data_IF_888868928035
#
_entry.id   IF_888868928035
#
_cell.length_a   1.000
_cell.length_b   1.000
_cell.length_c   1.000
_cell.angle_alpha   90.00
_cell.angle_beta   90.00
_cell.angle_gamma   90.00
#
_symmetry.space_group_name_H-M   'P 1'
#
loop_
_entity.id
_entity.type
_entity.pdbx_description
1 polymer ?
#
# COMPACT_ATOMS: atom_id res chain seq x y z
N UNK A 1 -13.60 9.11 9.13
CA UNK A 1 -15.73 8.53 9.78
C UNK A 1 -14.77 8.30 11.03
N UNK A 2 -16.41 7.95 11.86
CA UNK A 2 -15.96 7.10 13.14
C UNK A 2 -17.18 6.20 12.94
N UNK A 3 -17.12 5.28 14.04
CA UNK A 3 -18.19 4.59 15.03
C UNK A 3 -18.44 4.41 16.07
N UNK A 4 -19.44 4.24 16.54
CA UNK A 4 -19.53 3.79 18.28
C UNK A 4 -20.61 2.92 18.51
N UNK A 5 -20.74 1.80 18.94
CA UNK A 5 -21.36 0.87 19.18
C UNK A 5 -22.26 1.29 21.19
N UNK A 6 -23.67 0.77 21.21
CA UNK A 6 -24.02 0.40 22.51
C UNK A 6 -24.37 -0.72 22.44
N UNK A 7 -23.59 -1.60 23.50
CA UNK A 7 -23.92 -3.08 23.90
C UNK A 7 -25.20 -2.93 25.20
N UNK A 8 -26.20 -3.31 25.25
CA UNK A 8 -27.09 -3.15 26.55
C UNK A 8 -27.43 -4.41 27.26
N UNK A 9 -27.50 -4.94 27.90
CA UNK A 9 -27.75 -6.22 28.99
C UNK A 9 -29.37 -5.83 29.72
N UNK A 10 -30.67 -6.31 29.18
CA UNK A 10 -31.76 -5.94 29.42
C UNK A 10 -32.92 -6.50 28.73
N UNK A 11 -34.28 -5.97 29.45
CA UNK A 11 -35.51 -6.83 28.96
C UNK A 11 -36.00 -6.43 27.74
N UNK A 12 -36.20 -6.87 26.57
CA UNK A 12 -36.62 -6.10 25.42
C UNK A 12 -38.15 -6.23 25.40
N UNK A 13 -38.63 -5.23 24.95
CA UNK A 13 -37.82 -4.32 23.67
C UNK A 13 -36.66 -2.88 23.95
N UNK A 14 -35.13 -2.65 23.41
CA UNK A 14 -34.71 -2.04 23.86
C UNK A 14 -34.78 -0.75 22.62
N UNK A 15 -35.00 0.41 23.19
CA UNK A 15 -35.20 1.86 22.79
C UNK A 15 -33.79 2.25 23.01
N UNK A 16 -33.41 3.39 22.02
CA UNK A 16 -31.73 3.77 21.88
C UNK A 16 -31.62 5.42 21.10
N UNK A 17 -31.30 6.33 22.30
CA UNK A 17 -31.37 7.80 21.87
C UNK A 17 -29.28 8.29 21.98
N UNK A 18 -29.26 8.05 20.92
CA UNK A 18 -27.19 8.74 20.90
C UNK A 18 -27.69 10.68 21.36
N UNK A 19 -26.62 10.66 22.19
CA UNK A 19 -26.35 12.07 22.64
C UNK A 19 -24.86 12.96 22.31
N UNK A 20 -25.02 14.18 21.55
CA UNK A 20 -23.43 14.41 21.60
C UNK A 20 -23.15 16.11 22.22
N UNK A 21 -22.54 16.15 23.48
CA UNK A 21 -22.26 17.30 24.39
C UNK A 21 -23.61 17.34 24.83
N UNK A 22 -24.15 16.29 25.35
CA UNK A 22 -25.57 16.70 26.16
C UNK A 22 -27.14 16.80 25.66
N UNK A 23 -26.52 17.36 24.04
CA UNK A 23 -27.95 17.07 23.35
C UNK A 23 -27.97 15.94 22.66
N UNK A 24 -29.37 15.69 22.07
CA UNK A 24 -29.85 14.91 21.64
C UNK A 24 -29.69 14.73 20.11
N UNK A 25 -29.25 13.54 19.53
CA UNK A 25 -28.85 13.67 17.92
C UNK A 25 -29.86 13.11 17.30
N UNK A 26 -30.75 13.85 16.54
CA UNK A 26 -31.97 13.16 16.02
C UNK A 26 -32.22 12.33 15.19
N UNK A 27 -32.64 11.23 15.06
CA UNK A 27 -32.88 10.00 14.35
C UNK A 27 -31.73 8.40 14.92
N UNK A 28 -30.80 9.19 15.94
CA UNK A 28 -30.00 8.38 16.57
C UNK A 28 -30.71 7.53 17.22
N UNK A 29 -31.24 6.66 16.93
CA UNK A 29 -32.38 5.34 17.10
C UNK A 29 -31.46 3.76 17.53
N UNK A 30 -30.82 3.80 17.07
CA UNK A 30 -30.03 2.34 16.20
C UNK A 30 -29.04 1.96 17.96
N UNK A 31 -28.77 0.80 17.86
CA UNK A 31 -27.53 0.38 18.78
C UNK A 31 -25.90 1.23 18.34
N UNK A 32 -26.07 1.02 16.96
CA UNK A 32 -24.90 1.30 16.49
C UNK A 32 -25.50 3.26 15.98
N UNK A 33 -24.43 4.23 16.15
CA UNK A 33 -23.89 5.71 15.45
C UNK A 33 -22.98 5.12 14.98
N UNK A 34 -22.45 5.96 13.32
CA UNK A 34 -21.51 6.30 12.52
C UNK A 34 -21.40 7.18 12.04
N UNK A 35 -20.73 8.24 11.61
CA UNK A 35 -20.52 9.24 10.87
C UNK A 35 -19.26 8.52 9.62
N UNK A 36 -19.78 8.85 8.53
CA UNK A 36 -18.96 8.61 7.34
C UNK A 36 -18.04 9.23 6.75
N UNK A 37 -18.30 10.84 6.68
CA UNK A 37 -17.49 11.86 6.95
C UNK A 37 -17.65 12.99 7.60
N UNK A 38 -16.71 12.70 8.85
CA UNK A 38 -16.36 13.29 10.31
C UNK A 38 -15.76 14.33 9.54
N UNK A 39 -16.41 15.64 10.52
CA UNK A 39 -15.55 16.92 10.65
C UNK A 39 -14.96 17.70 11.81
N UNK A 40 -14.33 18.44 12.15
CA UNK A 40 -13.87 18.51 13.27
C UNK A 40 -14.89 18.92 13.92
N UNK A 41 -16.35 19.27 13.38
CA UNK A 41 -17.64 20.23 14.05
C UNK A 41 -18.31 18.46 14.85
N UNK A 42 -18.39 17.15 14.18
CA UNK A 42 -18.08 16.06 14.90
C UNK A 42 -17.38 15.58 15.52
N UNK A 43 -16.06 16.69 16.38
CA UNK A 43 -15.85 16.21 17.77
C UNK A 43 -16.71 16.73 19.20
N UNK A 44 -16.14 15.61 20.15
CA UNK A 44 -17.18 15.94 21.20
C UNK A 44 -17.84 15.00 22.00
N UNK A 45 -18.36 14.77 22.77
CA UNK A 45 -18.49 13.96 23.64
C UNK A 45 -19.89 13.36 23.37
N UNK A 46 -19.86 12.10 23.39
CA UNK A 46 -20.78 10.85 22.75
C UNK A 46 -21.19 9.93 23.94
N UNK A 47 -22.48 10.05 24.08
CA UNK A 47 -23.26 9.08 24.95
C UNK A 47 -24.57 8.31 24.60
N UNK A 48 -24.94 7.53 24.93
CA UNK A 48 -26.42 6.52 24.66
C UNK A 48 -26.97 6.53 25.88
N UNK A 49 -28.72 6.81 25.53
CA UNK A 49 -29.51 6.56 26.64
C UNK A 49 -30.51 5.17 25.96
N UNK A 50 -30.41 4.53 26.78
CA UNK A 50 -31.14 3.11 27.00
C UNK A 50 -32.39 3.18 27.66
N UNK A 51 -33.14 2.43 26.84
CA UNK A 51 -34.70 2.81 27.56
C UNK A 51 -35.39 1.33 27.19
N UNK A 52 -36.39 0.63 28.32
CA UNK A 52 -37.17 -0.07 28.24
C UNK A 52 -38.65 0.20 29.23
N UNK A 53 -39.09 -0.94 29.38
CA UNK A 53 -40.67 -0.92 29.87
C UNK A 53 -39.95 -0.82 31.47
N UNK A 54 -38.72 -0.95 31.99
CA UNK A 54 -38.43 -0.95 33.57
C UNK A 54 -37.77 0.69 33.81
N UNK A 55 -37.13 1.33 32.69
CA UNK A 55 -36.74 2.59 33.14
C UNK A 55 -35.67 2.78 31.93
N UNK A 56 -34.80 3.73 32.03
CA UNK A 56 -33.76 4.17 31.56
C UNK A 56 -32.22 4.34 32.20
N UNK A 57 -31.51 4.60 30.97
CA UNK A 57 -29.69 4.21 31.62
C UNK A 57 -29.21 5.21 30.93
N UNK A 58 -28.23 5.77 31.06
CA UNK A 58 -27.44 6.55 29.97
C UNK A 58 -25.77 5.91 30.22
N UNK A 59 -25.26 5.78 29.29
CA UNK A 59 -24.15 5.13 29.82
C UNK A 59 -22.84 6.47 29.79
N UNK A 60 -21.85 5.89 30.53
CA UNK A 60 -20.28 7.14 30.30
C UNK A 60 -20.44 7.75 28.81
N UNK A 61 -19.89 8.49 28.86
CA UNK A 61 -19.29 9.75 27.72
C UNK A 61 -17.85 9.15 27.69
N UNK A 62 -18.12 8.71 25.64
CA UNK A 62 -17.05 8.59 25.02
C UNK A 62 -16.50 9.78 24.18
N UNK A 63 -15.31 9.83 24.67
CA UNK A 63 -14.38 11.44 24.36
C UNK A 63 -13.92 11.15 22.75
N UNK A 64 -14.65 12.09 21.91
CA UNK A 64 -14.25 11.94 20.02
C UNK A 64 -13.55 12.64 19.81
N UNK A 65 -12.18 12.91 19.25
CA UNK A 65 -11.66 13.77 18.58
C UNK A 65 -11.91 13.34 17.34
N UNK A 66 -12.23 14.47 16.51
CA UNK A 66 -11.75 14.44 14.88
C UNK A 66 -10.91 15.62 14.51
N UNK A 67 -10.30 15.30 13.62
CA UNK A 67 -8.82 16.10 13.06
C UNK A 67 -9.39 16.64 11.81
N UNK A 68 -9.27 17.54 11.51
CA UNK A 68 -8.97 17.93 9.60
C UNK A 68 -7.99 17.78 9.24
N UNK A 69 -8.02 16.61 8.00
CA UNK A 69 -6.80 16.64 7.53
C UNK A 69 -6.68 18.18 6.43
N UNK A 70 -5.30 18.62 6.49
CA UNK A 70 -5.09 19.51 5.22
C UNK A 70 -5.39 18.92 3.87
N UNK A 71 -4.82 17.95 3.84
CA UNK A 71 -4.23 17.17 2.60
C UNK A 71 -2.66 17.74 2.34
N UNK A 72 -1.99 17.86 3.11
CA UNK A 72 -0.76 17.86 3.09
C UNK A 72 -0.20 16.96 2.78
N UNK A 73 0.79 17.29 1.34
CA UNK A 73 1.53 15.74 1.04
C UNK A 73 2.86 16.15 1.72
N UNK A 74 3.00 15.29 2.85
CA UNK A 74 4.59 15.36 3.64
C UNK A 74 5.81 14.78 2.35
N UNK A 75 5.44 13.85 1.77
CA UNK A 75 6.44 13.17 1.11
C UNK A 75 5.92 12.45 0.08
N UNK A 76 6.37 12.47 -1.10
CA UNK A 76 5.46 11.56 -2.33
C UNK A 76 6.86 10.95 -3.25
N UNK A 77 6.42 9.88 -3.87
CA UNK A 77 7.46 9.12 -4.63
C UNK A 77 6.43 8.83 -5.86
N UNK A 78 7.01 9.08 -7.30
CA UNK A 78 6.03 9.24 -8.59
C UNK A 78 6.80 8.21 -9.57
N UNK A 79 8.26 8.21 -9.52
CA UNK A 79 9.26 7.84 -10.00
C UNK A 79 9.55 8.58 -11.30
N UNK A 80 8.71 9.40 -11.51
CA UNK A 80 9.14 10.27 -12.87
C UNK A 80 10.30 11.71 -12.75
N UNK A 81 11.44 11.67 -11.05
CA UNK A 81 12.34 12.51 -11.43
C UNK A 81 13.61 11.47 -11.82
N UNK A 82 13.29 10.22 -12.26
CA UNK A 82 14.23 9.42 -12.75
C UNK A 82 14.91 8.97 -13.83
N UNK A 83 16.21 9.07 -14.50
CA UNK A 83 16.37 9.11 -15.72
C UNK A 83 16.62 7.83 -15.96
N UNK A 84 15.75 7.36 -17.40
CA UNK A 84 15.14 5.87 -17.43
C UNK A 84 16.35 5.90 -19.11
N UNK A 85 16.99 4.81 -18.71
CA UNK A 85 18.00 4.41 -20.36
C UNK A 85 17.43 3.81 -20.69
N UNK A 86 18.03 2.82 -21.84
CA UNK A 86 17.88 2.08 -22.98
C UNK A 86 17.47 0.64 -22.12
N UNK A 87 16.23 -0.48 -23.02
CA UNK A 87 16.48 -1.77 -22.49
C UNK A 87 17.85 -2.74 -22.85
N UNK A 88 17.93 -3.76 -21.93
CA UNK A 88 18.88 -4.44 -22.20
C UNK A 88 18.35 -6.04 -22.85
N UNK A 89 17.75 -6.63 -22.52
CA UNK A 89 17.43 -8.23 -23.39
C UNK A 89 15.79 -8.40 -23.67
N UNK A 90 15.46 -7.34 -23.69
CA UNK A 90 13.95 -6.79 -24.38
C UNK A 90 13.81 -7.04 -26.00
N UNK A 91 12.84 -7.79 -26.46
CA UNK A 91 13.18 -7.41 -28.01
C UNK A 91 13.13 -6.39 -28.49
N UNK A 92 11.73 -5.61 -27.81
CA UNK A 92 11.30 -4.37 -28.58
C UNK A 92 12.22 -3.04 -27.79
N UNK A 93 12.78 -2.64 -28.66
CA UNK A 93 14.29 -1.43 -28.51
C UNK A 93 13.46 -0.18 -28.03
N UNK A 94 14.37 0.04 -27.42
CA UNK A 94 13.67 1.49 -26.05
C UNK A 94 15.02 2.07 -26.08
N UNK A 95 15.26 3.61 -26.10
CA UNK A 95 16.66 4.25 -25.37
C UNK A 95 16.31 5.01 -24.14
N UNK A 96 14.91 4.98 -23.69
CA UNK A 96 14.12 5.74 -22.28
C UNK A 96 13.51 5.25 -21.98
N UNK A 97 13.44 3.86 -21.37
CA UNK A 97 12.49 3.58 -21.32
C UNK A 97 12.55 2.71 -19.91
N UNK A 98 13.91 2.28 -19.23
CA UNK A 98 13.97 1.31 -18.12
C UNK A 98 15.43 1.72 -17.57
N UNK A 99 15.05 1.47 -16.02
CA UNK A 99 16.22 1.64 -14.86
C UNK A 99 16.19 0.62 -13.98
N UNK A 100 17.26 0.25 -13.34
CA UNK A 100 17.38 -0.34 -12.16
C UNK A 100 17.80 0.50 -10.52
N UNK A 101 18.00 1.89 -11.41
CA UNK A 101 18.28 2.91 -10.50
C UNK A 101 17.24 3.23 -9.62
N UNK A 102 17.59 2.85 -8.18
CA UNK A 102 16.07 3.75 -7.34
C UNK A 102 15.91 5.01 -7.37
N UNK A 103 14.74 6.04 -6.52
CA UNK A 103 15.37 7.24 -6.36
C UNK A 103 16.09 7.43 -5.13
N UNK A 104 16.46 8.49 -5.16
CA UNK A 104 17.33 8.66 -4.20
C UNK A 104 16.85 8.33 -2.86
N UNK A 105 17.45 8.11 -1.70
CA UNK A 105 17.21 7.15 -0.57
C UNK A 105 16.21 5.98 -0.43
N UNK A 106 16.29 5.58 -1.88
CA UNK A 106 15.57 4.25 -1.69
C UNK A 106 17.19 3.40 -2.35
N UNK A 107 16.42 1.81 -1.85
CA UNK A 107 17.14 0.72 -1.88
C UNK A 107 16.43 -0.20 -2.54
N UNK A 108 16.49 -1.07 -3.76
CA UNK A 108 16.70 -2.13 -4.13
C UNK A 108 17.08 -3.17 -3.34
N UNK A 109 16.68 -4.07 -2.70
CA UNK A 109 17.42 -5.24 -2.17
C UNK A 109 16.88 -6.53 -3.22
N UNK A 110 17.69 -7.14 -3.83
CA UNK A 110 17.68 -8.55 -4.59
C UNK A 110 18.57 -9.69 -4.38
N UNK A 111 18.94 -9.48 -2.75
CA UNK A 111 19.94 -10.65 -2.54
C UNK A 111 19.27 -11.94 -2.66
N UNK A 112 17.75 -11.95 -2.07
CA UNK A 112 17.33 -13.11 -2.47
C UNK A 112 16.78 -13.53 -3.51
N UNK A 113 17.45 -12.53 -4.86
CA UNK A 113 16.74 -12.55 -6.22
C UNK A 113 18.29 -13.74 -6.93
N UNK A 114 17.58 -14.98 -7.17
CA UNK A 114 18.66 -15.55 -8.35
C UNK A 114 19.30 -14.93 -9.17
N UNK A 115 20.49 -14.48 -9.23
CA UNK A 115 21.53 -14.29 -10.92
C UNK A 115 20.76 -12.36 -10.93
N UNK A 116 21.17 -12.21 -10.18
CA UNK A 116 20.76 -10.43 -10.00
C UNK A 116 22.61 -9.46 -10.13
N UNK A 117 23.76 -10.49 -9.92
CA UNK A 117 24.36 -9.82 -9.87
C UNK A 117 25.34 -9.42 -11.16
N UNK A 118 24.92 -9.24 -12.11
CA UNK A 118 24.95 -8.76 -13.49
C UNK A 118 24.80 -7.09 -13.58
N UNK A 119 23.75 -6.88 -12.76
CA UNK A 119 23.49 -5.28 -12.49
C UNK A 119 24.05 -4.65 -11.91
N UNK A 120 24.79 -5.33 -10.60
CA UNK A 120 25.80 -4.08 -9.13
C UNK A 120 27.19 -4.37 -9.63
N UNK A 121 27.33 -4.76 -11.38
CA UNK A 121 28.78 -4.62 -11.72
C UNK A 121 29.73 -5.34 -10.49
N UNK A 122 29.68 -6.15 -9.93
CA UNK A 122 30.32 -7.59 -9.42
C UNK A 122 29.72 -8.47 -10.49
N UNK A 123 31.05 -8.81 -11.14
CA UNK A 123 31.56 -9.74 -11.22
C UNK A 123 31.62 -10.72 -10.29
N UNK A 124 30.62 -11.84 -9.77
CA UNK A 124 30.14 -12.55 -9.04
C UNK A 124 31.35 -13.24 -8.63
N UNK A 125 31.43 -13.93 -7.66
CA UNK A 125 32.17 -14.82 -7.43
C UNK A 125 32.22 -16.24 -8.02
N UNK A 126 31.27 -16.02 -9.07
CA UNK A 126 31.24 -17.38 -9.93
C UNK A 126 31.08 -17.14 -11.05
N UNK A 127 30.61 -15.94 -12.09
CA UNK A 127 30.76 -16.11 -13.26
C UNK A 127 29.52 -16.05 -13.89
N UNK A 128 28.28 -16.27 -13.63
CA UNK A 128 27.59 -16.47 -15.07
C UNK A 128 26.29 -15.46 -15.38
N UNK A 129 26.16 -14.21 -15.94
CA UNK A 129 25.31 -13.45 -16.27
C UNK A 129 23.90 -14.08 -17.36
N UNK A 130 24.79 -15.41 -17.95
CA UNK A 130 23.34 -16.30 -18.84
C UNK A 130 22.38 -16.60 -17.94
N UNK A 131 22.75 -16.77 -16.93
CA UNK A 131 21.60 -17.60 -15.91
C UNK A 131 20.65 -16.47 -14.96
N UNK A 132 20.69 -15.05 -15.52
CA UNK A 132 20.09 -13.95 -14.78
C UNK A 132 18.85 -13.84 -14.81
N UNK A 133 18.14 -15.03 -16.00
CA UNK A 133 16.66 -14.36 -16.24
C UNK A 133 17.09 -13.31 -16.87
N UNK A 134 15.93 -12.80 -17.63
CA UNK A 134 15.54 -11.06 -18.00
C UNK A 134 15.64 -10.33 -17.45
N UNK A 135 16.93 -9.54 -17.65
CA UNK A 135 17.79 -8.25 -16.72
C UNK A 135 17.05 -7.10 -16.47
N UNK A 136 16.11 -6.64 -17.33
CA UNK A 136 14.90 -5.48 -17.09
C UNK A 136 13.86 -6.03 -15.66
N UNK A 137 13.73 -7.58 -15.31
CA UNK A 137 13.03 -8.11 -14.81
C UNK A 137 13.52 -8.96 -13.62
N UNK A 138 14.64 -8.97 -13.11
CA UNK A 138 15.10 -9.92 -12.22
C UNK A 138 14.95 -9.15 -11.17
N UNK A 139 13.81 -9.45 -10.25
CA UNK A 139 13.67 -7.87 -8.74
C UNK A 139 13.04 -7.16 -9.44
N UNK A 140 12.79 -6.19 -8.59
CA UNK A 140 12.39 -4.76 -8.84
C UNK A 140 12.87 -3.52 -9.87
N UNK A 141 12.41 -3.17 -10.76
CA UNK A 141 12.64 -2.34 -11.62
C UNK A 141 11.33 -0.70 -12.11
N UNK A 142 12.44 0.00 -12.26
CA UNK A 142 11.67 1.27 -12.88
C UNK A 142 11.79 1.26 -14.39
N UNK A 143 9.99 1.01 -14.85
CA UNK A 143 10.08 1.18 -16.52
C UNK A 143 8.71 2.29 -16.90
N UNK A 144 8.93 2.73 -18.39
CA UNK A 144 8.27 3.56 -18.92
C UNK A 144 6.85 2.27 -18.98
N UNK A 145 5.78 2.85 -18.25
CA UNK A 145 4.67 1.91 -18.37
C UNK A 145 3.84 1.56 -19.49
N UNK A 146 4.38 2.17 -21.07
CA UNK A 146 3.94 2.28 -22.03
C UNK A 146 4.52 1.07 -22.68
N UNK A 147 5.78 1.25 -22.74
CA UNK A 147 6.54 0.46 -22.96
C UNK A 147 6.88 -0.98 -22.32
N UNK A 148 6.85 -0.98 -20.84
CA UNK A 148 6.45 -2.18 -20.38
C UNK A 148 5.40 -3.07 -21.17
N UNK A 149 4.39 -2.54 -21.10
CA UNK A 149 2.77 -2.80 -21.71
C UNK A 149 2.98 -3.36 -23.19
N UNK A 150 4.12 -3.16 -23.93
CA UNK A 150 4.12 -3.25 -25.45
C UNK A 150 5.62 -4.63 -25.59
N UNK A 151 6.28 -4.52 -24.26
CA UNK A 151 7.49 -5.62 -24.73
C UNK A 151 6.95 -7.16 -24.85
N UNK A 152 6.12 -7.54 -24.59
CA UNK A 152 5.30 -9.15 -24.94
C UNK A 152 3.67 -9.25 -24.78
N UNK A 153 3.79 -7.90 -26.32
CA UNK A 153 2.48 -7.94 -26.30
C UNK A 153 1.11 -7.47 -25.51
N UNK A 154 1.50 -6.48 -25.02
CA UNK A 154 0.25 -6.71 -23.74
C UNK A 154 -0.14 -7.81 -22.46
N UNK A 155 -0.12 -8.73 -23.08
CA UNK A 155 -0.49 -10.11 -21.90
C UNK A 155 -1.50 -9.40 -20.57
N UNK A 156 -2.11 -8.68 -20.98
CA UNK A 156 -3.27 -7.84 -20.45
C UNK A 156 -2.64 -6.58 -19.40
N UNK A 157 -1.33 -6.29 -19.48
CA UNK A 157 -0.67 -5.59 -18.52
C UNK A 157 -1.29 -4.18 -19.21
N UNK A 158 -2.08 -3.92 -19.60
CA UNK A 158 -2.76 -2.46 -19.81
C UNK A 158 -3.70 -2.34 -19.04
N UNK A 159 -4.46 -2.95 -18.45
CA UNK A 159 -5.21 -3.15 -17.59
C UNK A 159 -5.09 -2.63 -16.57
N UNK A 160 -3.44 -2.08 -15.56
CA UNK A 160 -2.94 -1.45 -14.69
C UNK A 160 -3.05 0.17 -15.07
N UNK A 161 -4.26 0.41 -15.56
CA UNK A 161 -4.73 2.20 -15.75
C UNK A 161 -4.23 3.21 -14.51
N UNK A 162 -3.69 2.61 -13.46
CA UNK A 162 -2.85 3.51 -12.41
C UNK A 162 -1.48 3.76 -13.32
N UNK A 163 -1.12 2.68 -14.04
CA UNK A 163 0.22 3.00 -14.11
C UNK A 163 0.11 3.97 -15.55
N UNK A 164 1.30 5.33 -15.05
CA UNK A 164 0.88 5.98 -15.68
C UNK A 164 2.84 6.47 -16.26
N UNK A 165 3.40 6.92 -16.90
CA UNK A 165 4.81 7.26 -16.87
C UNK A 165 5.74 6.12 -16.58
N UNK A 166 6.46 6.82 -15.65
CA UNK A 166 7.61 5.38 -15.01
C UNK A 166 7.10 5.01 -13.25
N UNK A 167 6.76 3.49 -13.89
CA UNK A 167 6.44 2.64 -12.95
C UNK A 167 7.22 1.60 -12.31
N UNK A 168 7.37 1.18 -10.90
CA UNK A 168 7.88 0.46 -10.26
C UNK A 168 7.38 -0.98 -10.60
N UNK A 169 7.98 -2.47 -10.87
CA UNK A 169 7.89 -3.26 -11.61
C UNK A 169 8.12 -4.35 -11.37
N UNK A 170 7.26 -5.51 -10.53
CA UNK A 170 8.01 -6.63 -10.77
C UNK A 170 7.35 -7.43 -11.27
N UNK A 171 7.68 -8.42 -11.94
CA UNK A 171 7.52 -8.88 -13.83
C UNK A 171 8.05 -10.47 -13.58
N UNK A 172 7.54 -11.30 -12.62
CA UNK A 172 8.45 -12.40 -12.48
C UNK A 172 8.06 -13.51 -13.84
N UNK A 173 7.02 -13.42 -14.47
CA UNK A 173 6.81 -13.93 -15.54
C UNK A 173 7.71 -13.57 -16.56
N UNK A 174 8.07 -12.15 -16.76
CA UNK A 174 9.36 -11.81 -17.89
C UNK A 174 10.22 -12.01 -17.27
N UNK A 175 10.83 -12.25 -15.86
CA UNK A 175 12.02 -12.76 -15.54
C UNK A 175 12.09 -14.34 -15.91
N UNK A 176 11.21 -14.93 -16.28
CA UNK A 176 10.95 -16.45 -16.53
C UNK A 176 11.56 -16.98 -18.20
N UNK A 177 11.42 -15.90 -18.90
CA UNK A 177 11.42 -15.92 -20.31
C UNK A 177 13.05 -16.16 -20.97
N UNK A 178 14.12 -16.04 -19.58
CA UNK A 178 15.39 -16.16 -20.17
C UNK A 178 15.91 -17.16 -19.23
N UNK A 179 16.59 -18.24 -19.52
CA UNK A 179 17.55 -19.26 -19.22
C UNK A 179 18.13 -18.30 -17.93
N UNK A 180 17.72 -19.31 -16.55
CA UNK A 180 17.82 -18.65 -14.84
C UNK A 180 18.23 -19.94 -14.47
N UNK A 181 18.71 -19.29 -12.93
CA UNK A 181 18.92 -20.32 -11.83
C UNK A 181 17.44 -20.16 -11.26
N UNK A 182 16.83 -21.96 -10.76
CA UNK A 182 15.72 -22.45 -10.26
C UNK A 182 15.85 -21.56 -8.48
N UNK A 183 14.40 -20.37 -8.11
CA UNK A 183 14.19 -20.03 -7.45
C UNK A 183 12.89 -19.01 -7.26
N UNK A 184 13.29 -18.17 -6.47
CA UNK A 184 11.69 -17.07 -5.98
C UNK A 184 12.75 -15.89 -6.41
N UNK A 185 11.99 -14.88 -6.89
CA UNK A 185 12.35 -13.26 -7.19
C UNK A 185 11.55 -12.49 -5.80
N UNK A 186 12.41 -13.12 -4.60
CA UNK A 186 12.27 -12.39 -3.28
C UNK A 186 12.93 -11.09 -3.65
N UNK A 187 12.40 -9.80 -3.72
CA UNK A 187 12.73 -8.52 -3.57
C UNK A 187 12.05 -7.66 -3.33
N UNK A 188 12.54 -7.05 -2.11
CA UNK A 188 12.18 -5.54 -1.47
C UNK A 188 12.72 -4.46 -1.91
N UNK A 189 11.47 -3.41 -1.81
CA UNK A 189 12.21 -1.63 -1.83
C UNK A 189 12.10 -0.90 -0.78
N UNK A 190 12.80 -0.34 -0.40
CA UNK A 190 12.69 0.44 1.01
C UNK A 190 13.06 2.06 0.75
N UNK A 191 12.38 3.23 1.42
CA UNK A 191 12.88 4.48 1.54
C UNK A 191 13.44 4.60 2.71
N UNK A 192 13.89 5.66 3.06
CA UNK A 192 14.68 6.32 3.56
C UNK A 192 13.40 6.68 4.96
N UNK A 193 13.93 7.20 6.34
CA UNK A 193 12.66 7.50 6.91
C UNK A 193 12.09 8.63 7.19
N UNK A 194 10.80 8.48 6.62
CA UNK A 194 10.63 9.84 6.24
C UNK A 194 9.87 10.19 7.75
N UNK A 195 10.47 12.10 7.67
CA UNK A 195 10.64 12.89 8.41
C UNK A 195 8.64 13.25 9.20
N UNK A 196 8.53 12.98 10.55
CA UNK A 196 7.04 13.08 10.91
C UNK A 196 7.22 14.38 11.89
N UNK A 197 8.62 14.91 12.42
CA UNK A 197 8.27 16.23 13.17
C UNK A 197 7.55 17.44 12.94
N UNK A 198 6.16 17.09 13.84
CA UNK A 198 5.51 18.34 14.06
C UNK A 198 4.42 17.85 12.84
N UNK A 199 4.27 16.56 12.84
CA UNK A 199 3.33 15.51 12.40
C UNK A 199 2.50 15.62 13.67
N UNK A 200 1.38 15.77 13.81
CA UNK A 200 0.09 15.65 14.77
C UNK A 200 -0.13 13.85 14.59
N UNK A 201 0.22 13.45 16.38
CA UNK A 201 -0.24 11.74 16.58
C UNK A 201 -1.37 11.34 15.47
N UNK A 202 -1.59 10.40 15.45
CA UNK A 202 -2.73 9.34 14.58
C UNK A 202 -3.25 10.44 13.48
N UNK A 203 -2.38 10.95 12.59
CA UNK A 203 -3.30 12.37 11.57
C UNK A 203 -2.37 11.57 10.09
N UNK A 204 -1.93 10.91 9.85
CA UNK A 204 -0.76 10.61 8.81
C UNK A 204 -2.07 9.52 8.05
N UNK A 205 -1.93 9.89 6.91
CA UNK A 205 -2.26 8.89 5.67
C UNK A 205 -1.36 8.33 4.62
N UNK A 206 -1.19 6.95 4.58
CA UNK A 206 -0.35 6.62 3.49
C UNK A 206 -1.69 6.48 2.20
N UNK A 207 -1.16 6.55 1.04
CA UNK A 207 -1.86 6.32 -0.37
C UNK A 207 -1.01 5.98 -1.26
N UNK A 208 -0.96 4.89 -1.46
CA UNK A 208 -0.48 3.54 -2.58
C UNK A 208 -1.29 3.31 -3.56
N UNK A 209 -0.95 3.36 -4.67
CA UNK A 209 -0.97 3.04 -6.13
C UNK A 209 -0.60 1.96 -6.85
N UNK A 210 -1.32 0.84 -6.34
CA UNK A 210 -1.11 -0.16 -7.02
C UNK A 210 -1.73 -1.00 -7.93
N UNK A 211 -1.49 -2.18 -8.68
CA UNK A 211 -1.66 -2.74 -9.35
C UNK A 211 -1.26 -4.30 -9.02
N UNK A 212 -2.67 -5.34 -8.99
CA UNK A 212 -1.86 -6.81 -8.93
C UNK A 212 -2.47 -7.70 -10.10
N UNK A 213 -1.75 -8.90 -10.25
CA UNK A 213 -1.99 -9.90 -11.22
C UNK A 213 -1.53 -11.33 -10.95
N UNK A 214 -1.81 -11.73 -10.15
CA UNK A 214 -0.59 -13.15 -9.86
C UNK A 214 -0.75 -13.84 -11.31
N UNK A 215 -0.03 -14.73 -11.57
CA UNK A 215 0.44 -15.09 -13.00
C UNK A 215 -0.16 -16.93 -11.90
N UNK A 216 -1.61 -17.36 -12.90
CA UNK A 216 -1.70 -18.60 -13.12
C UNK A 216 -1.25 -19.42 -13.23
N UNK A 217 0.18 -19.04 -14.15
CA UNK A 217 0.47 -20.70 -14.77
C UNK A 217 1.95 -21.17 -13.65
N UNK A 218 1.83 -20.42 -12.41
CA UNK A 218 2.82 -20.95 -11.28
C UNK A 218 2.40 -21.51 -9.69
N UNK A 219 0.54 -21.77 -10.23
CA UNK A 219 0.02 -22.32 -8.89
C UNK A 219 -0.22 -21.25 -8.39
N UNK A 220 -0.29 -19.64 -8.33
CA UNK A 220 -0.65 -18.48 -7.52
C UNK A 220 -0.02 -18.31 -6.02
N UNK A 221 1.33 -18.45 -6.31
CA UNK A 221 2.11 -18.37 -4.95
C UNK A 221 3.16 -16.91 -4.73
N UNK A 222 2.54 -15.89 -6.08
CA UNK A 222 3.40 -14.87 -6.06
C UNK A 222 2.56 -14.29 -4.80
N UNK A 223 3.14 -13.05 -4.05
CA UNK A 223 2.91 -12.44 -2.70
C UNK A 223 3.42 -10.96 -3.13
N UNK A 224 2.61 -9.55 -2.40
CA UNK A 224 3.16 -8.93 -2.31
C UNK A 224 2.65 -7.98 -1.02
N UNK A 225 2.98 -7.24 0.21
CA UNK A 225 2.97 -6.84 0.97
C UNK A 225 3.86 -5.26 0.86
N UNK A 226 3.01 -4.31 1.72
CA UNK A 226 3.63 -3.28 2.38
C UNK A 226 3.97 -3.07 3.96
N UNK A 227 4.96 -2.84 4.13
CA UNK A 227 5.13 -3.02 5.44
C UNK A 227 5.32 -1.31 5.80
N UNK A 228 5.14 -1.28 7.11
CA UNK A 228 5.68 -0.11 7.55
C UNK A 228 6.08 -0.16 8.94
N UNK A 229 7.36 0.64 9.56
CA UNK A 229 7.89 0.69 10.94
C UNK A 229 7.85 1.97 11.32
N UNK A 230 7.39 2.80 12.31
CA UNK A 230 7.88 3.67 13.14
C UNK A 230 8.40 4.15 14.13
N UNK A 231 9.42 4.94 14.10
CA UNK A 231 10.87 4.76 14.85
C UNK A 231 11.65 3.22 14.53
N UNK A 232 11.86 3.21 16.24
CA UNK A 232 12.72 1.86 16.12
C UNK A 232 11.63 0.63 16.65
N UNK A 233 10.67 0.99 15.81
CA UNK A 233 9.20 0.04 15.69
C UNK A 233 9.51 -1.38 15.30
N UNK A 234 8.35 -2.02 15.70
CA UNK A 234 8.19 -3.54 15.00
C UNK A 234 7.78 -3.12 13.37
N UNK A 235 7.98 -4.05 12.47
CA UNK A 235 7.36 -3.60 11.27
C UNK A 235 5.92 -4.35 11.49
N UNK A 236 5.16 -3.66 10.74
CA UNK A 236 3.83 -3.88 10.55
C UNK A 236 3.22 -3.57 9.00
N UNK A 237 2.90 -5.02 8.78
CA UNK A 237 2.22 -4.93 7.35
C UNK A 237 0.80 -4.22 7.05
N UNK A 238 0.85 -3.55 6.26
CA UNK A 238 -0.84 -2.60 5.99
C UNK A 238 -1.54 -3.29 4.74
N UNK A 239 -0.11 -3.65 4.05
CA UNK A 239 -1.50 -4.41 2.85
C UNK A 239 -0.70 -5.52 2.30
N UNK A 240 -1.41 -6.13 1.40
CA UNK A 240 -1.13 -7.66 1.41
C UNK A 240 -2.07 -8.44 0.15
N UNK A 241 -1.24 -8.66 -0.91
CA UNK A 241 -1.48 -9.07 -1.94
C UNK A 241 -1.14 -10.91 -2.07
N UNK A 242 -2.28 -12.07 -2.31
CA UNK A 242 -2.20 -13.08 -2.64
C UNK A 242 -3.51 -13.65 -3.35
#
# INVERSE_FOLDING_TARGET
AFAVSAVADGGEPLSYQWFKDGVAIDGATSADFAVGQASVADAGKYSVKVTNEAGEITSAEASIGVQASLGITIWSEDFEGLELGPNVDEGLAGEQVWTKTAPDGWVINDDEVPGTWAWQGIDDEEGHPENDGVTEWAGWSIANAKWWMSTAGDQNRTQFKKAVGAVAIGDGDEWDDAAREGGMQSTYMTTEAIDLAGIMENSVVLRFHSSWRPDACCGGSQKAVIEVAFDDGDTEEILRWE
#
